data_IF_449677479459
#
_entry.id   IF_449677479459
#
_cell.length_a   1.000
_cell.length_b   1.000
_cell.length_c   1.000
_cell.angle_alpha   90.00
_cell.angle_beta   90.00
_cell.angle_gamma   90.00
#
_symmetry.space_group_name_H-M   'P 1'
#
loop_
_entity.id
_entity.type
_entity.pdbx_description
1 polymer ?
#
# COMPACT_ATOMS: atom_id res chain seq x y z
N UNK A 1 54.97 19.28 12.59
CA UNK A 1 54.53 19.00 11.27
C UNK A 1 54.18 18.03 11.46
N UNK A 2 54.57 16.70 12.09
CA UNK A 2 53.69 15.23 11.88
C UNK A 2 53.24 14.49 12.66
N UNK A 3 52.10 15.02 14.16
CA UNK A 3 50.80 14.65 14.53
C UNK A 3 49.82 15.11 13.61
N UNK A 4 49.90 15.97 12.38
CA UNK A 4 48.87 16.72 11.20
C UNK A 4 48.32 14.96 10.81
N UNK A 5 49.06 14.21 9.92
CA UNK A 5 49.28 13.62 8.87
C UNK A 5 48.77 12.01 9.39
N UNK A 6 49.02 11.68 11.16
CA UNK A 6 48.60 10.83 11.59
C UNK A 6 46.97 10.72 11.71
N UNK A 7 46.27 11.86 12.25
CA UNK A 7 44.75 12.02 12.67
C UNK A 7 44.35 11.45 10.93
N UNK A 8 44.59 11.93 9.81
CA UNK A 8 43.85 12.09 8.57
C UNK A 8 44.11 10.27 8.19
N UNK A 9 45.26 9.90 8.05
CA UNK A 9 45.06 7.98 8.05
C UNK A 9 44.04 7.34 8.85
N UNK A 10 43.16 7.88 9.80
CA UNK A 10 42.39 6.80 10.93
C UNK A 10 41.04 7.05 10.52
N UNK A 11 40.37 7.86 9.21
CA UNK A 11 39.56 7.93 8.50
C UNK A 11 39.99 6.58 7.49
N UNK A 12 41.05 6.93 6.64
CA UNK A 12 40.94 6.09 5.56
C UNK A 12 41.01 4.28 5.65
N UNK A 13 41.14 4.14 7.06
CA UNK A 13 41.31 2.97 7.89
C UNK A 13 39.70 2.52 8.10
N UNK A 14 38.90 2.89 8.12
CA UNK A 14 37.74 3.07 8.81
C UNK A 14 37.08 1.95 7.59
N UNK A 15 37.01 0.16 7.99
CA UNK A 15 37.00 -1.16 7.60
C UNK A 15 35.46 -0.52 6.65
N UNK A 16 35.42 -0.64 4.87
CA UNK A 16 34.43 -0.34 4.38
C UNK A 16 33.39 -1.07 4.71
N UNK A 17 31.96 -1.27 5.54
CA UNK A 17 31.24 -2.10 6.33
C UNK A 17 30.45 -2.02 4.76
N UNK A 18 30.35 -3.18 3.68
CA UNK A 18 29.94 -3.01 2.53
C UNK A 18 28.01 -2.86 3.47
N UNK A 19 27.59 -1.59 2.86
CA UNK A 19 26.66 -1.53 3.40
C UNK A 19 25.44 -2.04 1.98
N UNK A 20 25.46 -3.92 2.58
CA UNK A 20 24.37 -4.30 1.77
C UNK A 20 23.31 -3.77 1.58
N UNK A 21 22.67 -3.14 0.69
CA UNK A 21 20.88 -2.89 0.36
C UNK A 21 19.73 -4.36 0.24
N UNK A 22 18.95 -4.36 1.24
CA UNK A 22 18.07 -5.48 1.33
C UNK A 22 16.67 -4.87 0.73
N UNK A 23 16.19 -5.55 -0.36
CA UNK A 23 14.69 -4.77 -0.69
C UNK A 23 13.91 -6.09 -0.06
N UNK A 24 13.32 -4.82 0.77
CA UNK A 24 12.14 -5.69 1.47
C UNK A 24 10.88 -5.03 0.86
N UNK A 25 10.20 -6.23 0.75
CA UNK A 25 8.85 -5.54 -0.26
C UNK A 25 8.11 -5.91 0.69
N UNK A 26 7.06 -4.77 1.43
CA UNK A 26 6.10 -4.94 1.65
C UNK A 26 4.52 -4.68 1.22
N UNK A 27 3.64 -5.72 1.77
CA UNK A 27 2.62 -6.51 1.14
C UNK A 27 1.14 -6.08 2.40
N UNK A 28 0.28 -5.78 1.67
CA UNK A 28 -1.00 -5.54 2.83
C UNK A 28 -1.34 -6.99 2.86
N UNK A 29 -2.02 -7.13 4.10
CA UNK A 29 -2.46 -8.16 4.54
C UNK A 29 -3.46 -8.97 3.62
N UNK A 30 -4.25 -10.27 3.79
CA UNK A 30 -4.69 -10.91 2.88
C UNK A 30 -5.94 -10.51 3.24
N UNK A 31 -6.59 -9.58 4.19
CA UNK A 31 -8.28 -9.21 4.28
C UNK A 31 -8.09 -8.30 3.74
N UNK A 32 -7.25 -7.67 3.16
CA UNK A 32 -7.51 -5.98 2.99
C UNK A 32 -7.20 -5.74 1.35
N UNK A 33 -7.46 -6.65 0.65
CA UNK A 33 -6.98 -6.90 -0.38
C UNK A 33 -8.44 -7.67 -1.44
N UNK A 34 -9.59 -7.88 -0.31
CA UNK A 34 -11.26 -8.30 -1.34
C UNK A 34 -11.46 -7.88 -2.50
N UNK A 35 -11.85 -8.45 -3.43
CA UNK A 35 -12.34 -7.96 -4.41
C UNK A 35 -13.93 -7.38 -3.98
N UNK A 36 -14.10 -6.48 -4.84
CA UNK A 36 -15.46 -5.37 -4.42
C UNK A 36 -16.50 -6.40 -4.88
N UNK A 37 -17.57 -6.10 -4.37
CA UNK A 37 -18.95 -6.70 -4.44
C UNK A 37 -19.58 -6.27 -6.21
N UNK A 38 -19.41 -6.72 -6.74
CA UNK A 38 -20.25 -6.28 -8.23
C UNK A 38 -21.61 -7.02 -8.81
N UNK A 39 -22.61 -6.65 -8.13
CA UNK A 39 -24.21 -7.36 -8.38
C UNK A 39 -24.01 -6.89 -9.93
N UNK A 40 -24.52 -8.24 -10.37
CA UNK A 40 -25.41 -8.61 -11.91
C UNK A 40 -26.15 -7.90 -11.70
N UNK A 41 -26.84 -7.45 -12.87
CA UNK A 41 -28.47 -6.89 -13.45
C UNK A 41 -28.35 -7.78 -14.57
N UNK A 42 -29.94 -8.53 -14.05
CA UNK A 42 -30.48 -9.56 -15.20
C UNK A 42 -31.84 -8.53 -15.32
N UNK A 43 -31.91 -7.68 -15.19
CA UNK A 43 -33.46 -7.19 -15.69
C UNK A 43 -33.38 -6.67 -17.05
N UNK A 44 -34.89 -6.62 -17.71
CA UNK A 44 -35.14 -6.34 -18.71
C UNK A 44 -35.80 -4.99 -19.01
N UNK A 45 -36.54 -4.39 -18.04
CA UNK A 45 -37.58 -2.91 -17.70
C UNK A 45 -36.63 -1.83 -17.81
N UNK A 46 -36.76 -0.76 -17.93
CA UNK A 46 -36.66 0.61 -16.94
C UNK A 46 -36.58 0.18 -15.63
N UNK A 47 -37.76 -0.53 -15.32
CA UNK A 47 -38.11 -0.51 -14.06
C UNK A 47 -37.33 -1.40 -13.03
N UNK A 48 -36.73 -2.55 -13.79
CA UNK A 48 -35.93 -3.07 -12.99
C UNK A 48 -34.89 -2.92 -12.78
N UNK A 49 -34.01 -1.54 -13.79
CA UNK A 49 -32.77 -0.87 -13.32
C UNK A 49 -33.00 0.16 -12.28
N UNK A 50 -34.06 0.70 -11.89
CA UNK A 50 -34.87 1.84 -10.91
C UNK A 50 -34.67 0.41 -9.60
N UNK A 51 -35.06 -0.76 -9.31
CA UNK A 51 -35.59 -1.27 -8.35
C UNK A 51 -33.85 -1.64 -8.23
N UNK A 52 -33.24 -1.88 -9.32
CA UNK A 52 -31.84 -2.76 -8.88
C UNK A 52 -30.82 -1.38 -8.52
N UNK A 53 -30.60 -0.09 -8.27
CA UNK A 53 -29.95 1.03 -8.09
C UNK A 53 -30.15 0.63 -6.53
N UNK A 54 -30.59 0.29 -5.83
CA UNK A 54 -30.37 0.13 -4.14
C UNK A 54 -29.28 -1.11 -3.85
N UNK A 55 -29.51 -1.91 -4.75
CA UNK A 55 -28.07 -3.66 -4.61
C UNK A 55 -26.96 -2.59 -5.06
N UNK A 56 -26.96 -1.63 -5.88
CA UNK A 56 -25.79 -1.34 -6.56
C UNK A 56 -25.22 -0.56 -5.76
N UNK A 57 -25.80 0.64 -5.23
CA UNK A 57 -25.27 1.67 -4.19
C UNK A 57 -24.82 0.81 -2.58
N UNK A 58 -25.58 -0.49 -1.96
CA UNK A 58 -25.13 -0.92 -1.12
C UNK A 58 -23.50 -1.62 -1.72
N UNK A 59 -23.51 -2.06 -2.74
CA UNK A 59 -22.60 -2.86 -3.21
C UNK A 59 -21.16 -2.05 -3.25
N UNK A 60 -21.63 -0.50 -4.09
CA UNK A 60 -20.51 0.51 -4.01
C UNK A 60 -20.60 0.91 -2.69
N UNK A 61 -20.84 0.96 -2.03
CA UNK A 61 -20.51 1.49 -0.17
C UNK A 61 -19.40 0.42 0.31
N UNK A 62 -19.81 -0.59 -0.05
CA UNK A 62 -18.97 -1.73 1.38
C UNK A 62 -17.40 -1.88 -0.03
N UNK A 63 -17.64 -1.30 -1.32
CA UNK A 63 -16.73 -1.38 -1.81
C UNK A 63 -15.78 0.11 -1.81
N UNK A 64 -16.36 1.28 -1.13
CA UNK A 64 -15.46 2.13 -0.64
C UNK A 64 -14.94 2.06 0.37
N UNK A 65 -15.53 1.24 1.45
CA UNK A 65 -15.19 0.77 2.52
C UNK A 65 -13.86 0.06 2.34
N UNK A 66 -13.81 -0.67 1.87
CA UNK A 66 -12.93 -1.51 1.44
C UNK A 66 -11.18 -0.71 0.94
N UNK A 67 -11.98 0.08 0.09
CA UNK A 67 -10.72 0.90 -0.89
C UNK A 67 -10.01 2.02 0.56
N UNK A 68 -10.99 2.32 0.91
CA UNK A 68 -10.51 3.56 2.02
C UNK A 68 -9.61 2.56 3.05
N UNK A 69 -10.14 1.53 3.38
CA UNK A 69 -9.28 0.39 4.48
C UNK A 69 -7.66 0.43 4.00
N UNK A 70 -7.62 0.10 2.46
CA UNK A 70 -6.58 -0.02 1.75
C UNK A 70 -6.00 1.15 1.79
N UNK A 71 -6.62 2.06 1.47
CA UNK A 71 -5.82 3.09 1.14
C UNK A 71 -4.92 4.07 2.90
N UNK A 72 -5.71 4.05 3.98
CA UNK A 72 -5.18 3.98 4.97
C UNK A 72 -3.60 2.97 5.38
N UNK A 73 -4.11 2.03 4.98
CA UNK A 73 -3.20 0.84 5.46
C UNK A 73 -1.52 1.26 4.09
N UNK A 74 -1.91 1.59 3.44
CA UNK A 74 -0.63 2.29 1.89
C UNK A 74 0.04 3.77 2.91
N UNK A 75 -1.11 4.65 3.27
CA UNK A 75 -1.02 5.67 3.95
C UNK A 75 0.42 5.24 5.44
N UNK A 76 -0.24 4.40 6.14
CA UNK A 76 0.60 3.70 7.47
C UNK A 76 2.03 3.04 6.70
N UNK A 77 2.01 2.51 5.75
CA UNK A 77 2.95 1.50 5.37
C UNK A 77 4.09 2.62 4.66
N UNK A 78 3.46 4.14 3.75
CA UNK A 78 4.82 4.78 3.13
C UNK A 78 5.49 5.54 4.59
N UNK A 79 4.72 6.04 5.84
CA UNK A 79 5.56 6.72 6.27
C UNK A 79 6.17 5.24 7.73
N UNK A 80 6.49 4.73 7.19
CA UNK A 80 6.62 3.07 8.45
C UNK A 80 8.34 3.00 8.23
#
# INVERSE_FOLDING_TARGET
MSLCLLALCACSSQPTTVVQTKVVKRLPPPGLVPHCPEPEFTGSTYGDAVRFIPTLQTAMRRCQTKINTLNHWIEQEEHN
#
